data_IF_960108197236
#
_entry.id   IF_960108197236
#
_cell.length_a   1.000
_cell.length_b   1.000
_cell.length_c   1.000
_cell.angle_alpha   90.00
_cell.angle_beta   90.00
_cell.angle_gamma   90.00
#
_symmetry.space_group_name_H-M   'P 1'
#
loop_
_entity.id
_entity.type
_entity.pdbx_description
1 polymer ?
#
# COMPACT_ATOMS: atom_id res chain seq x y z
N UNK A 1 -34.40 23.69 -6.47
CA UNK A 1 -33.52 22.99 -6.89
C UNK A 1 -34.16 21.75 -7.47
N UNK A 2 -34.97 21.06 -6.23
CA UNK A 2 -35.47 19.59 -6.47
C UNK A 2 -36.98 19.80 -6.97
N UNK A 3 -37.41 19.39 -8.37
CA UNK A 3 -38.90 19.57 -9.16
C UNK A 3 -39.12 18.32 -9.56
N UNK A 4 -40.01 18.00 -9.68
CA UNK A 4 -39.91 16.39 -10.36
C UNK A 4 -39.88 16.79 -11.96
N UNK A 5 -40.23 17.26 -12.51
CA UNK A 5 -39.24 18.05 -13.64
C UNK A 5 -38.14 18.73 -14.34
N UNK A 6 -37.36 18.32 -15.23
CA UNK A 6 -36.11 18.73 -15.66
C UNK A 6 -36.46 19.96 -16.22
N UNK A 7 -36.43 21.23 -15.57
CA UNK A 7 -36.72 22.51 -16.96
C UNK A 7 -35.42 23.25 -17.32
N UNK A 8 -34.53 23.06 -18.31
CA UNK A 8 -33.97 23.87 -18.98
C UNK A 8 -34.77 24.91 -19.68
N UNK A 9 -34.14 26.19 -19.22
CA UNK A 9 -34.38 27.47 -19.87
C UNK A 9 -33.53 27.92 -20.54
N UNK A 10 -33.66 28.28 -21.85
CA UNK A 10 -32.64 29.31 -22.76
C UNK A 10 -32.53 30.77 -21.97
N UNK A 11 -31.65 31.20 -21.45
CA UNK A 11 -31.47 32.49 -21.24
C UNK A 11 -31.80 33.88 -22.36
N UNK A 12 -33.17 34.24 -22.36
CA UNK A 12 -33.09 34.99 -24.04
C UNK A 12 -32.01 36.31 -24.61
N UNK A 13 -31.03 36.60 -23.15
CA UNK A 13 -30.34 37.67 -23.19
C UNK A 13 -28.97 37.25 -24.02
N UNK A 14 -28.29 36.09 -23.68
CA UNK A 14 -26.81 35.53 -23.77
C UNK A 14 -26.73 33.96 -24.46
N UNK A 15 -28.47 33.68 -24.92
CA UNK A 15 -28.00 32.24 -25.57
C UNK A 15 -27.86 31.06 -24.76
N UNK A 16 -27.80 31.26 -23.70
CA UNK A 16 -27.17 30.04 -22.48
C UNK A 16 -27.57 29.66 -21.59
N UNK A 17 -27.46 28.20 -21.61
CA UNK A 17 -28.51 26.96 -21.19
C UNK A 17 -28.61 27.10 -19.55
N UNK A 18 -29.45 27.42 -18.92
CA UNK A 18 -29.51 27.39 -17.11
C UNK A 18 -30.29 26.51 -16.91
N UNK A 19 -30.05 25.62 -15.96
CA UNK A 19 -30.39 24.52 -15.18
C UNK A 19 -31.29 25.21 -14.07
N UNK A 20 -32.36 24.83 -14.25
CA UNK A 20 -33.29 25.95 -13.27
C UNK A 20 -33.71 24.91 -12.33
N UNK A 21 -34.53 23.84 -12.42
CA UNK A 21 -34.22 22.19 -11.90
C UNK A 21 -33.59 21.08 -12.13
N UNK A 22 -33.07 20.47 -11.16
CA UNK A 22 -33.32 18.80 -11.76
C UNK A 22 -33.98 17.95 -11.06
N UNK A 23 -34.45 17.01 -12.03
CA UNK A 23 -35.21 15.77 -11.38
C UNK A 23 -34.99 15.16 -10.43
N UNK A 24 -35.32 14.69 -9.35
CA UNK A 24 -34.99 14.07 -8.44
C UNK A 24 -34.51 12.65 -8.52
N UNK A 25 -35.19 12.22 -9.48
CA UNK A 25 -34.82 10.71 -10.38
C UNK A 25 -33.42 10.32 -10.88
N UNK A 26 -33.39 11.71 -11.73
CA UNK A 26 -31.78 11.93 -12.27
C UNK A 26 -31.14 11.84 -11.13
N UNK A 27 -31.13 12.85 -10.12
CA UNK A 27 -30.41 13.19 -9.36
C UNK A 27 -30.31 11.59 -8.21
N UNK A 28 -30.99 10.91 -8.16
CA UNK A 28 -31.16 9.77 -7.02
C UNK A 28 -30.25 8.58 -8.28
N UNK A 29 -30.28 8.56 -9.39
CA UNK A 29 -29.88 7.67 -10.63
C UNK A 29 -28.28 8.23 -10.35
N UNK A 30 -28.18 9.32 -10.77
CA UNK A 30 -26.50 9.62 -10.81
C UNK A 30 -25.94 9.76 -9.23
N UNK A 31 -26.53 9.66 -8.33
CA UNK A 31 -25.95 9.69 -6.88
C UNK A 31 -25.77 7.85 -6.93
N UNK A 32 -26.60 6.73 -7.37
CA UNK A 32 -26.62 5.87 -7.14
C UNK A 32 -25.37 5.45 -7.70
N UNK A 33 -25.01 5.89 -9.01
CA UNK A 33 -23.52 5.49 -9.81
C UNK A 33 -22.88 6.16 -9.02
N UNK A 34 -22.05 6.99 -8.55
CA UNK A 34 -21.94 7.72 -7.53
C UNK A 34 -21.40 6.47 -6.24
N UNK A 35 -22.33 6.34 -5.84
CA UNK A 35 -22.42 5.35 -4.77
C UNK A 35 -20.92 3.90 -5.04
N UNK A 36 -21.73 3.08 -5.92
CA UNK A 36 -21.34 2.40 -6.70
C UNK A 36 -19.93 2.81 -7.27
N UNK A 37 -19.36 3.94 -7.61
CA UNK A 37 -17.77 4.12 -7.97
C UNK A 37 -17.39 4.34 -6.92
N UNK A 38 -17.65 5.13 -6.00
CA UNK A 38 -17.04 5.13 -4.48
C UNK A 38 -16.91 3.55 -3.77
N UNK A 39 -17.79 2.54 -3.73
CA UNK A 39 -17.31 1.17 -3.47
C UNK A 39 -16.49 0.71 -4.59
N UNK A 40 -16.49 0.61 -5.62
CA UNK A 40 -15.55 -0.01 -6.85
C UNK A 40 -13.74 0.47 -5.99
N UNK A 41 -13.89 1.70 -6.06
CA UNK A 41 -12.54 2.27 -5.40
C UNK A 41 -12.19 2.30 -4.38
N UNK A 42 -13.13 2.05 -3.25
CA UNK A 42 -12.60 1.24 -1.47
C UNK A 42 -12.63 0.27 -1.61
N UNK A 43 -13.16 -1.07 -2.48
CA UNK A 43 -12.88 -1.93 -2.82
C UNK A 43 -11.09 -2.03 -3.25
N UNK A 44 -11.16 -1.53 -4.47
CA UNK A 44 -9.54 -1.51 -4.92
C UNK A 44 -8.51 -1.11 -4.20
N UNK A 45 -8.95 0.15 -3.43
CA UNK A 45 -7.92 0.64 -2.24
C UNK A 45 -7.48 -0.61 -0.97
N UNK A 46 -8.84 -1.08 -0.76
CA UNK A 46 -8.41 -2.26 0.20
C UNK A 46 -7.98 -3.33 -0.17
N UNK A 47 -8.41 -4.00 -1.10
CA UNK A 47 -7.32 -4.91 -1.89
C UNK A 47 -5.94 -4.26 -2.20
N UNK A 48 -5.69 -3.70 -2.92
CA UNK A 48 -4.57 -3.16 -3.40
C UNK A 48 -3.47 -2.58 -2.44
N UNK A 49 -4.29 -2.22 -1.73
CA UNK A 49 -3.10 -1.86 0.07
C UNK A 49 -2.56 -3.61 0.62
N UNK A 50 -4.01 -4.22 0.63
CA UNK A 50 -3.56 -5.77 1.30
C UNK A 50 -2.25 -6.34 0.07
N UNK A 51 -2.91 -6.29 -1.29
CA UNK A 51 -1.56 -7.03 -2.00
C UNK A 51 -0.28 -6.49 -2.19
N UNK A 52 -0.18 -4.83 -2.34
CA UNK A 52 1.08 -4.42 -1.83
C UNK A 52 1.97 -5.08 -0.58
N UNK A 53 1.27 -4.99 0.62
CA UNK A 53 1.72 -5.37 1.72
C UNK A 53 2.03 -6.90 1.38
N UNK A 54 1.60 -8.44 0.44
CA UNK A 54 2.13 -9.40 0.68
C UNK A 54 3.23 -9.30 -0.54
N UNK A 55 3.44 -8.32 -1.10
CA UNK A 55 4.02 -8.51 -2.87
C UNK A 55 5.80 -8.10 -1.76
N UNK A 56 6.74 -9.45 -1.91
CA UNK A 56 8.09 -9.58 -1.29
C UNK A 56 9.32 -8.90 -2.26
N UNK A 57 8.77 -8.66 -3.52
CA UNK A 57 9.40 -8.46 -5.00
C UNK A 57 9.24 -7.12 -5.37
N UNK A 58 10.12 -6.26 -4.84
CA UNK A 58 9.93 -4.69 -5.61
C UNK A 58 9.55 -4.57 -7.00
N UNK A 59 9.79 -5.58 -7.86
CA UNK A 59 10.02 -5.91 -9.34
C UNK A 59 8.20 -6.25 -9.74
N UNK A 60 7.71 -7.12 -9.08
CA UNK A 60 6.06 -7.50 -9.08
C UNK A 60 5.49 -6.12 -8.49
N UNK A 61 5.97 -5.46 -7.91
CA UNK A 61 5.19 -4.15 -7.46
C UNK A 61 5.65 -2.93 -8.64
N UNK A 62 6.52 -2.89 -9.27
CA UNK A 62 6.65 -2.45 -10.10
C UNK A 62 5.70 -2.52 -11.56
N UNK A 63 5.56 -3.60 -12.01
CA UNK A 63 5.08 -4.48 -12.40
C UNK A 63 3.79 -4.11 -12.84
N UNK A 64 2.99 -4.06 -11.33
CA UNK A 64 1.16 -3.97 -11.37
C UNK A 64 1.45 -2.70 -11.01
N UNK A 65 2.08 -1.50 -10.95
CA UNK A 65 1.87 0.02 -10.77
C UNK A 65 1.65 0.31 -12.48
N UNK A 66 2.62 -0.23 -13.43
CA UNK A 66 2.61 0.05 -14.94
C UNK A 66 1.19 -0.40 -15.13
N UNK A 67 0.90 -1.63 -14.60
CA UNK A 67 -0.66 -2.48 -15.20
C UNK A 67 -1.16 -1.64 -15.15
N UNK A 68 -1.54 -0.98 -13.92
CA UNK A 68 -2.76 0.10 -13.53
C UNK A 68 -2.89 1.38 -13.76
N UNK A 69 -1.69 1.67 -14.48
CA UNK A 69 -1.79 2.90 -15.13
C UNK A 69 -2.35 3.12 -16.41
N UNK A 70 -1.73 1.78 -17.20
CA UNK A 70 -2.26 1.68 -18.39
C UNK A 70 -3.93 1.21 -18.45
N UNK A 71 -4.47 0.47 -17.26
CA UNK A 71 -5.69 0.60 -17.38
C UNK A 71 -6.71 2.00 -17.03
N UNK A 72 -6.03 3.08 -16.24
CA UNK A 72 -6.44 4.32 -16.10
C UNK A 72 -6.23 5.04 -17.36
N UNK A 73 -5.42 4.71 -17.86
CA UNK A 73 -4.95 5.47 -19.57
C UNK A 73 -6.49 4.94 -20.74
N UNK A 74 -6.65 3.34 -20.55
CA UNK A 74 -7.48 3.15 -21.25
C UNK A 74 -8.99 3.09 -21.03
N UNK A 75 -9.29 3.41 -19.55
CA UNK A 75 -10.65 4.02 -18.97
C UNK A 75 -11.00 5.42 -19.43
N UNK A 76 -9.92 6.34 -19.70
CA UNK A 76 -9.94 8.02 -20.37
C UNK A 76 -10.33 7.49 -21.94
N UNK A 77 -9.28 6.87 -22.81
CA UNK A 77 -10.04 6.13 -24.19
C UNK A 77 -10.85 5.52 -24.53
N UNK A 78 -11.43 4.67 -23.23
CA UNK A 78 -12.92 4.03 -23.93
C UNK A 78 -14.10 5.59 -23.24
N UNK A 79 -13.40 6.02 -22.61
CA UNK A 79 -15.18 7.45 -22.15
C UNK A 79 -14.67 8.31 -23.32
N UNK A 80 -13.51 8.59 -23.93
CA UNK A 80 -13.76 9.51 -24.92
C UNK A 80 -14.79 8.82 -26.57
N UNK A 81 -13.79 7.71 -26.76
CA UNK A 81 -14.51 6.80 -27.61
C UNK A 81 -16.22 7.02 -27.75
N UNK A 82 -16.38 6.32 -26.31
CA UNK A 82 -17.93 5.92 -26.02
C UNK A 82 -19.01 6.89 -25.84
N UNK A 83 -18.03 8.21 -25.29
CA UNK A 83 -19.12 9.44 -25.27
C UNK A 83 -19.80 10.13 -26.56
N UNK A 84 -20.62 10.19 -26.95
CA UNK A 84 -21.53 10.33 -27.69
C UNK A 84 -21.40 12.16 -27.98
N UNK A 85 -21.23 12.78 -29.01
CA UNK A 85 -20.72 14.37 -29.52
C UNK A 85 -21.79 14.73 -29.37
N UNK A 86 -23.17 14.44 -29.45
CA UNK A 86 -24.20 15.39 -28.08
C UNK A 86 -23.74 16.15 -26.87
N UNK A 87 -23.76 14.62 -26.34
CA UNK A 87 -23.05 14.92 -24.63
C UNK A 87 -22.10 16.07 -24.76
N UNK A 88 -20.82 15.62 -25.64
CA UNK A 88 -19.72 16.58 -25.23
C UNK A 88 -20.40 18.16 -25.88
N UNK A 89 -21.06 18.23 -26.91
CA UNK A 89 -21.58 19.54 -27.52
C UNK A 89 -22.42 20.00 -26.11
N UNK A 90 -23.29 19.20 -25.71
CA UNK A 90 -24.36 20.07 -24.84
C UNK A 90 -23.39 20.35 -23.13
N UNK A 91 -22.28 19.58 -22.81
CA UNK A 91 -21.68 19.74 -21.84
C UNK A 91 -20.71 21.14 -21.57
N UNK A 92 -20.01 21.83 -23.37
CA UNK A 92 -19.95 22.63 -23.60
C UNK A 92 -20.75 23.90 -23.92
N UNK A 93 -21.77 23.36 -23.91
CA UNK A 93 -23.19 24.45 -24.20
C UNK A 93 -23.51 25.07 -22.45
N UNK A 94 -23.19 24.18 -21.58
CA UNK A 94 -23.77 24.21 -20.34
C UNK A 94 -22.85 25.54 -19.68
N UNK A 95 -23.97 27.22 -19.44
CA UNK A 95 -22.77 27.61 -18.60
C UNK A 95 -22.42 26.81 -17.14
N UNK A 96 -21.38 26.83 -16.61
CA UNK A 96 -21.03 26.56 -15.18
C UNK A 96 -22.02 26.73 -13.93
N UNK A 97 -22.63 25.22 -13.60
CA UNK A 97 -23.59 25.70 -12.70
C UNK A 97 -22.53 26.61 -11.57
N UNK A 98 -23.48 27.79 -11.12
CA UNK A 98 -23.04 28.69 -10.39
C UNK A 98 -23.37 28.39 -9.13
N UNK A 99 -22.61 27.60 -8.55
CA UNK A 99 -22.46 26.57 -7.21
C UNK A 99 -22.70 28.22 -6.31
N UNK A 100 -24.06 28.60 -5.42
CA UNK A 100 -23.49 29.40 -4.10
C UNK A 100 -22.08 29.07 -4.11
N UNK A 101 -22.07 29.95 -4.35
CA UNK A 101 -20.40 30.67 -4.18
C UNK A 101 -20.61 31.79 -2.08
N UNK A 102 -20.69 30.02 -1.44
CA UNK A 102 -20.19 30.76 -0.41
C UNK A 102 -19.25 31.75 0.33
N UNK A 103 -19.89 32.96 0.13
CA UNK A 103 -18.37 33.52 0.37
C UNK A 103 -17.50 33.32 1.15
N UNK A 104 -16.48 32.72 0.95
CA UNK A 104 -15.28 32.28 1.81
C UNK A 104 -13.79 33.37 1.82
N UNK A 105 -14.70 34.50 2.20
CA UNK A 105 -12.83 35.06 2.65
C UNK A 105 -12.58 34.46 3.64
N UNK A 106 -11.39 33.68 3.09
CA UNK A 106 -10.22 33.03 3.90
C UNK A 106 -10.23 32.31 4.59
N UNK A 107 -11.63 31.56 4.35
CA UNK A 107 -11.76 30.01 4.76
C UNK A 107 -10.85 29.15 3.82
N UNK A 108 -9.80 28.08 4.47
CA UNK A 108 -9.38 26.70 4.07
C UNK A 108 -10.91 26.17 4.29
N UNK A 109 -11.06 25.57 3.01
CA UNK A 109 -12.67 25.16 2.46
C UNK A 109 -12.66 23.90 3.93
N UNK A 110 -13.59 23.50 4.76
CA UNK A 110 -14.21 22.17 5.16
C UNK A 110 -13.77 21.75 4.69
N UNK A 111 -14.43 21.66 3.19
CA UNK A 111 -14.26 20.55 2.65
C UNK A 111 -12.33 19.96 2.17
N UNK A 112 -12.12 21.09 2.30
CA UNK A 112 -10.20 20.72 1.85
C UNK A 112 -9.67 19.98 3.25
N UNK A 113 -10.10 20.76 4.51
CA UNK A 113 -9.48 19.53 5.87
C UNK A 113 -10.50 18.23 5.49
N UNK A 114 -11.30 18.46 5.43
CA UNK A 114 -12.26 17.24 5.18
C UNK A 114 -10.90 15.58 4.78
N UNK A 115 -10.98 16.58 3.73
CA UNK A 115 -10.15 15.21 3.09
C UNK A 115 -8.84 15.42 3.12
N UNK A 116 -8.27 16.22 3.87
CA UNK A 116 -6.45 16.39 4.19
C UNK A 116 -6.93 15.62 5.59
N UNK A 117 -7.49 15.17 6.32
CA UNK A 117 -7.59 14.67 7.62
C UNK A 117 -8.55 12.96 7.19
N UNK A 118 -8.75 13.05 5.94
CA UNK A 118 -9.67 11.76 6.17
C UNK A 118 -8.39 11.32 5.16
N UNK A 119 -7.36 11.40 4.39
CA UNK A 119 -6.21 11.17 3.23
C UNK A 119 -5.29 10.53 4.86
N UNK A 120 -5.30 11.66 5.59
CA UNK A 120 -4.27 11.21 6.84
C UNK A 120 -4.33 10.14 7.73
N UNK A 121 -5.84 9.96 8.04
CA UNK A 121 -6.25 8.93 9.07
C UNK A 121 -6.26 7.48 7.73
N UNK A 122 -6.50 8.04 6.46
CA UNK A 122 -6.83 6.27 5.89
C UNK A 122 -5.03 5.89 5.82
N UNK A 123 -4.27 6.69 5.32
CA UNK A 123 -2.73 6.49 5.43
C UNK A 123 -2.12 6.06 6.64
N UNK A 124 -2.67 6.22 7.78
CA UNK A 124 -1.93 6.17 9.01
C UNK A 124 -2.61 4.40 9.67
N UNK A 125 -3.93 4.71 9.16
CA UNK A 125 -5.01 3.57 9.66
C UNK A 125 -3.80 1.96 8.91
N UNK A 126 -3.55 2.12 7.65
CA UNK A 126 -3.03 1.43 6.63
C UNK A 126 -1.71 0.96 6.96
N UNK A 127 -1.13 2.04 7.71
CA UNK A 127 0.59 1.77 8.02
C UNK A 127 0.54 0.72 9.36
N UNK A 128 -0.54 1.63 10.17
CA UNK A 128 -0.80 0.24 11.41
C UNK A 128 -1.19 -0.82 11.09
N UNK A 129 -2.23 -1.03 10.57
CA UNK A 129 -3.40 -2.28 10.48
C UNK A 129 -2.61 -3.44 9.43
N UNK A 130 -1.78 -2.68 8.28
CA UNK A 130 -1.56 -3.57 7.25
C UNK A 130 0.23 -4.22 7.36
N UNK A 131 0.45 -2.85 7.09
CA UNK A 131 2.17 -2.40 6.98
C UNK A 131 3.08 -2.84 7.87
N UNK A 132 2.77 -2.43 9.19
CA UNK A 132 3.65 -2.69 10.43
C UNK A 132 3.25 -3.91 10.77
N UNK A 133 2.37 -4.76 10.71
CA UNK A 133 2.64 -6.39 10.99
C UNK A 133 3.23 -7.28 10.21
N UNK A 134 3.34 -6.93 8.71
CA UNK A 134 3.78 -7.73 7.56
C UNK A 134 5.59 -7.14 7.99
N UNK A 135 5.93 -6.23 8.17
CA UNK A 135 7.22 -5.51 8.12
C UNK A 135 7.70 -6.24 9.17
N UNK A 136 7.07 -6.25 10.17
CA UNK A 136 7.75 -7.15 11.47
C UNK A 136 7.60 -8.24 11.78
N UNK A 137 6.99 -9.55 10.91
CA UNK A 137 7.06 -10.40 10.96
C UNK A 137 8.37 -10.76 9.44
N UNK A 138 8.64 -10.02 8.68
CA UNK A 138 9.77 -10.32 7.96
C UNK A 138 10.99 -9.40 8.44
N UNK A 139 11.04 -8.60 9.52
CA UNK A 139 12.29 -8.39 10.21
C UNK A 139 12.45 -9.79 11.36
N UNK A 140 11.15 -10.12 11.67
CA UNK A 140 11.45 -11.54 12.63
C UNK A 140 11.76 -12.71 11.95
N UNK A 141 11.45 -12.76 10.88
CA UNK A 141 12.17 -13.97 9.74
C UNK A 141 13.52 -13.78 9.34
N UNK A 142 13.74 -12.80 9.42
CA UNK A 142 15.12 -12.47 9.04
C UNK A 142 16.18 -12.56 10.43
N UNK A 143 15.87 -11.91 11.48
CA UNK A 143 15.80 -12.19 12.80
C UNK A 143 16.40 -13.81 13.06
N UNK A 144 15.39 -14.49 12.56
CA UNK A 144 15.55 -15.87 12.94
C UNK A 144 16.23 -16.87 11.89
N UNK A 145 16.29 -15.30 10.87
CA UNK A 145 17.52 -16.53 10.02
C UNK A 145 19.04 -15.65 10.13
N UNK A 146 19.28 -14.60 10.48
CA UNK A 146 20.13 -14.13 10.74
C UNK A 146 20.70 -13.56 12.04
N UNK A 147 19.85 -13.45 12.97
CA UNK A 147 19.63 -13.78 14.45
C UNK A 147 20.88 -14.88 14.59
N UNK A 148 22.09 -14.84 15.37
CA UNK A 148 23.05 -15.93 15.74
C UNK A 148 24.61 -15.20 15.85
N UNK A 149 25.53 -16.36 15.33
CA UNK A 149 26.91 -15.70 15.03
C UNK A 149 26.84 -16.09 13.81
N UNK A 150 27.02 -14.28 12.88
CA UNK A 150 27.24 -14.37 11.19
C UNK A 150 28.33 -14.46 11.25
N UNK A 151 29.59 -14.86 12.29
CA UNK A 151 31.03 -14.46 11.35
C UNK A 151 31.39 -15.65 11.49
N UNK A 152 30.63 -16.67 11.04
CA UNK A 152 31.09 -18.00 10.46
C UNK A 152 31.30 -18.14 8.92
N UNK A 153 32.58 -18.50 8.36
CA UNK A 153 32.45 -18.92 7.25
C UNK A 153 32.20 -19.97 6.91
N UNK A 154 31.37 -20.75 5.91
CA UNK A 154 30.86 -22.03 5.28
C UNK A 154 31.29 -22.70 3.72
N UNK A 155 32.01 -23.35 3.79
CA UNK A 155 32.40 -24.03 2.20
C UNK A 155 31.86 -25.24 2.06
N UNK A 156 31.35 -25.41 1.08
CA UNK A 156 31.10 -26.85 0.42
C UNK A 156 31.83 -27.61 -0.57
N UNK A 157 32.92 -28.60 0.09
CA UNK A 157 33.85 -29.19 -0.54
C UNK A 157 33.85 -30.08 -1.92
N UNK A 158 34.20 -30.19 -3.19
CA UNK A 158 34.04 -31.01 -4.05
C UNK A 158 33.23 -32.50 -4.05
N UNK A 159 32.95 -32.94 -2.81
CA UNK A 159 32.55 -34.15 -1.97
C UNK A 159 30.92 -33.97 -1.82
N UNK A 160 30.20 -32.73 -1.67
CA UNK A 160 29.67 -32.15 -1.05
C UNK A 160 29.47 -32.02 0.54
N UNK A 161 30.67 -32.14 1.32
CA UNK A 161 30.32 -31.83 2.42
C UNK A 161 30.33 -30.45 2.83
N UNK A 162 29.37 -29.60 4.09
CA UNK A 162 29.72 -28.97 4.42
C UNK A 162 30.54 -29.10 5.76
N UNK A 163 31.74 -27.38 5.20
CA UNK A 163 32.60 -27.40 6.28
C UNK A 163 32.53 -26.15 6.63
N UNK A 164 32.68 -26.10 8.06
CA UNK A 164 32.48 -24.20 8.52
C UNK A 164 33.34 -24.01 9.68
N UNK A 165 33.85 -22.58 9.79
CA UNK A 165 34.98 -22.33 10.62
C UNK A 165 34.79 -20.96 10.53
N UNK A 166 35.45 -20.66 11.71
CA UNK A 166 35.11 -19.03 12.09
C UNK A 166 36.97 -18.52 11.47
N UNK A 167 36.61 -17.00 11.24
CA UNK A 167 38.30 -16.51 10.53
C UNK A 167 38.81 -15.81 11.93
N UNK A 168 40.66 -15.75 11.74
CA UNK A 168 41.12 -16.43 12.82
C UNK A 168 41.23 -15.12 13.11
N UNK A 169 41.15 -13.67 12.65
CA UNK A 169 40.78 -12.42 13.49
C UNK A 169 39.70 -12.71 14.69
N UNK A 170 38.98 -13.63 14.44
CA UNK A 170 37.50 -12.99 15.36
C UNK A 170 37.56 -14.01 16.40
N UNK A 171 38.83 -15.64 16.32
CA UNK A 171 39.75 -16.45 17.12
C UNK A 171 40.48 -15.35 18.02
N UNK A 172 40.95 -14.73 18.01
CA UNK A 172 42.30 -13.75 18.45
C UNK A 172 41.50 -12.64 19.14
N UNK A 173 40.28 -12.98 19.61
CA UNK A 173 39.76 -11.79 20.53
C UNK A 173 39.23 -12.07 21.58
N UNK A 174 39.93 -11.91 22.73
CA UNK A 174 40.00 -12.25 24.03
C UNK A 174 37.89 -12.65 25.00
N UNK A 175 36.97 -11.44 23.86
CA UNK A 175 35.93 -11.68 24.66
C UNK A 175 34.89 -12.41 23.48
N UNK A 176 35.68 -12.72 22.34
CA UNK A 176 35.08 -14.03 21.25
C UNK A 176 33.79 -14.58 21.93
N UNK A 177 33.91 -15.85 22.87
CA UNK A 177 32.75 -16.48 23.30
C UNK A 177 31.95 -15.31 24.26
N UNK A 178 32.34 -14.60 25.03
CA UNK A 178 31.08 -13.48 25.59
C UNK A 178 30.33 -12.80 24.43
N UNK A 179 30.99 -12.48 23.26
CA UNK A 179 29.97 -11.74 22.68
C UNK A 179 29.34 -12.47 21.48
N UNK A 180 29.68 -13.44 21.14
CA UNK A 180 28.88 -14.37 20.73
C UNK A 180 27.81 -15.30 21.59
N UNK A 181 27.75 -15.42 22.29
CA UNK A 181 26.75 -15.65 23.56
C UNK A 181 25.71 -14.64 23.80
N UNK A 182 25.92 -13.76 23.98
CA UNK A 182 25.17 -12.15 24.02
C UNK A 182 24.32 -12.25 22.87
N UNK A 183 25.05 -12.27 21.50
CA UNK A 183 24.42 -11.91 20.26
C UNK A 183 23.33 -12.93 20.15
N UNK A 184 24.04 -14.06 20.32
CA UNK A 184 22.76 -15.27 20.28
C UNK A 184 22.03 -15.94 21.12
N UNK A 185 22.07 -15.14 22.39
CA UNK A 185 20.89 -15.06 23.36
C UNK A 185 20.93 -13.34 23.49
N UNK A 186 19.96 -12.32 22.93
CA UNK A 186 20.14 -11.52 23.42
C UNK A 186 19.28 -11.04 24.99
N UNK A 187 18.13 -11.77 25.24
CA UNK A 187 17.27 -11.49 26.16
C UNK A 187 18.17 -12.29 27.58
N UNK A 188 19.57 -13.25 27.38
CA UNK A 188 19.82 -13.70 28.63
C UNK A 188 18.87 -15.29 28.66
N UNK A 189 17.82 -15.86 28.47
CA UNK A 189 17.46 -17.05 28.58
C UNK A 189 18.33 -18.15 27.59
N UNK A 190 19.21 -18.92 28.10
CA UNK A 190 19.88 -20.46 27.46
C UNK A 190 18.17 -21.03 26.78
N UNK A 191 18.40 -21.24 25.64
CA UNK A 191 17.05 -22.07 24.94
C UNK A 191 16.81 -23.29 26.03
N UNK A 192 15.70 -23.03 26.96
CA UNK A 192 15.00 -24.35 27.59
C UNK A 192 15.02 -25.52 26.52
N UNK A 193 15.97 -26.31 27.22
CA UNK A 193 16.00 -27.77 26.60
C UNK A 193 15.04 -28.03 25.61
N UNK A 194 14.47 -28.19 24.47
CA UNK A 194 13.55 -28.40 24.09
C UNK A 194 13.90 -29.62 24.00
N UNK A 195 13.61 -31.04 24.45
CA UNK A 195 13.45 -32.13 24.15
C UNK A 195 13.89 -32.26 22.66
N UNK A 196 14.87 -32.87 22.00
CA UNK A 196 14.74 -33.81 20.78
C UNK A 196 15.57 -33.35 19.75
N UNK A 197 17.01 -32.81 19.92
CA UNK A 197 18.24 -33.00 19.25
C UNK A 197 19.43 -33.33 20.02
N UNK A 198 19.81 -34.58 19.42
CA UNK A 198 21.21 -35.78 20.04
C UNK A 198 21.84 -34.34 19.29
N UNK A 199 22.58 -33.64 20.37
CA UNK A 199 24.14 -33.18 20.07
C UNK A 199 25.51 -34.26 19.99
N UNK A 200 25.66 -34.04 18.56
CA UNK A 200 26.59 -34.91 18.23
C UNK A 200 28.24 -34.01 18.00
N UNK A 201 28.39 -34.48 19.96
CA UNK A 201 29.53 -33.89 20.18
C UNK A 201 30.48 -34.74 19.70
N UNK A 202 31.40 -34.64 18.80
CA UNK A 202 32.55 -35.11 18.06
C UNK A 202 34.24 -34.11 18.29
N UNK A 203 34.36 -34.44 19.74
CA UNK A 203 35.87 -33.81 19.82
C UNK A 203 37.14 -34.58 19.25
N UNK A 204 37.51 -33.61 18.28
CA UNK A 204 38.64 -34.12 17.32
C UNK A 204 39.50 -33.73 18.09
N UNK A 205 40.37 -34.13 19.27
CA UNK A 205 41.61 -33.71 19.76
C UNK A 205 42.61 -33.83 18.95
N UNK A 206 43.69 -33.30 18.03
CA UNK A 206 44.85 -33.20 17.52
C UNK A 206 45.65 -33.17 18.65
N UNK A 207 46.30 -33.72 18.89
CA UNK A 207 47.46 -34.25 19.83
C UNK A 207 48.40 -33.85 18.80
N UNK A 208 49.28 -32.94 18.64
CA UNK A 208 51.10 -33.17 18.18
C UNK A 208 51.69 -34.20 19.19
#
# INVERSE_FOLDING_TARGET
>A
LLGDETHICVDGEDGCLKIVSLSKARLAWTLSIQVMRFAISGLLLVYGLMYIAYTDKVGDLFLNCVALEFVIQFDELIYDAACPAAIMMLCNRLKPLKLPVRHARGAIGLRAILTWVLVLAVTIIAKIAILDPQVQLMVRARDALCAGDVQFVYAIDGAGTIVWGYPEEAQNDPQFGNKTFIRNFPDGELPTKTTGVESVSRSTSYSH
#
